data_IF_155249402644
#
_entry.id   IF_155249402644
#
_cell.length_a   1.000
_cell.length_b   1.000
_cell.length_c   1.000
_cell.angle_alpha   90.00
_cell.angle_beta   90.00
_cell.angle_gamma   90.00
#
_symmetry.space_group_name_H-M   'P 1'
#
loop_
_entity.id
_entity.type
_entity.pdbx_description
1 polymer ?
#
# COMPACT_ATOMS: atom_id res chain seq x y z
N UNK A 1 -0.91 -7.73 10.74
CA UNK A 1 -1.83 -7.79 10.03
C UNK A 1 -1.06 -7.25 8.10
N UNK A 2 -1.51 -7.55 7.31
CA UNK A 2 -0.65 -6.85 6.24
C UNK A 2 -1.60 -6.13 5.41
N UNK A 3 -0.98 -5.65 4.07
CA UNK A 3 -1.03 -4.36 3.77
C UNK A 3 -2.85 -4.60 2.99
N UNK A 4 -3.29 -5.58 2.61
CA UNK A 4 -4.35 -5.76 2.10
C UNK A 4 -5.59 -5.44 2.87
N UNK A 5 -4.82 -6.11 4.46
CA UNK A 5 -6.04 -5.95 5.70
C UNK A 5 -6.30 -4.81 6.00
N UNK A 6 -5.21 -3.69 5.58
CA UNK A 6 -5.62 -2.02 5.96
C UNK A 6 -5.81 -1.15 5.10
N UNK A 7 -5.79 -1.64 3.64
CA UNK A 7 -5.88 -1.08 2.36
C UNK A 7 -6.01 -2.12 1.24
N UNK A 8 -7.18 -2.25 1.07
CA UNK A 8 -8.22 -3.51 0.02
C UNK A 8 -7.98 -2.94 -1.28
N UNK A 9 -7.68 -1.30 -1.22
CA UNK A 9 -7.77 -0.90 -2.97
C UNK A 9 -6.60 0.38 -3.16
N UNK A 10 -6.35 0.96 -4.32
CA UNK A 10 -5.15 1.54 -4.20
C UNK A 10 -5.96 2.76 -3.86
N UNK A 11 -6.83 3.48 -3.90
CA UNK A 11 -6.85 4.69 -3.30
C UNK A 11 -6.93 4.98 -1.97
N UNK A 12 -6.68 3.85 -0.83
CA UNK A 12 -6.81 3.26 0.61
C UNK A 12 -5.03 3.73 0.47
N UNK A 13 -4.31 3.26 -0.70
CA UNK A 13 -2.90 2.88 -0.11
C UNK A 13 -2.59 4.40 -0.73
N UNK A 14 -3.23 5.28 -1.67
CA UNK A 14 -2.62 6.78 -1.61
C UNK A 14 -3.18 7.82 -0.53
N UNK A 15 -4.55 7.51 -0.09
CA UNK A 15 -5.02 8.05 1.36
C UNK A 15 -3.80 7.98 2.58
N UNK A 16 -3.36 7.02 2.88
CA UNK A 16 -2.35 6.80 4.28
C UNK A 16 -0.93 7.61 3.92
N UNK A 17 -0.54 7.69 2.64
CA UNK A 17 0.88 8.05 2.15
C UNK A 17 1.50 7.33 2.28
N UNK A 18 3.01 7.38 1.45
CA UNK A 18 4.37 6.49 1.30
C UNK A 18 4.53 6.09 3.15
N UNK A 19 4.51 7.31 3.94
CA UNK A 19 4.58 7.18 4.78
C UNK A 19 4.15 5.33 6.22
N UNK A 20 3.26 5.52 5.80
CA UNK A 20 2.38 4.84 6.63
C UNK A 20 2.10 3.60 5.97
N UNK A 21 2.29 3.34 4.63
CA UNK A 21 2.61 2.30 3.98
C UNK A 21 3.98 1.49 4.10
N UNK A 22 5.27 2.47 4.64
CA UNK A 22 6.31 1.88 4.91
C UNK A 22 6.21 1.48 6.18
N UNK A 23 5.52 1.74 7.01
CA UNK A 23 5.11 1.33 8.35
C UNK A 23 4.77 -0.10 8.70
N UNK A 24 3.14 0.13 7.75
CA UNK A 24 2.69 -1.13 8.08
C UNK A 24 3.35 -2.38 7.16
N UNK A 25 4.40 -2.51 5.78
CA UNK A 25 5.10 -3.41 5.31
C UNK A 25 5.95 -3.38 5.95
N UNK A 26 6.70 -2.47 6.73
CA UNK A 26 7.55 -2.75 8.00
C UNK A 26 7.59 -3.88 9.19
N UNK A 27 6.24 -3.64 9.19
CA UNK A 27 5.25 -4.03 10.82
C UNK A 27 4.77 -5.96 10.57
N UNK A 28 4.32 -5.76 9.03
CA UNK A 28 4.12 -6.65 8.37
C UNK A 28 4.92 -8.27 8.40
N UNK A 29 6.06 -7.54 7.55
CA UNK A 29 7.30 -8.22 7.32
C UNK A 29 8.17 -8.88 8.39
N UNK A 30 8.13 -7.82 9.77
CA UNK A 30 9.01 -8.04 10.50
C UNK A 30 10.73 -7.08 9.78
N UNK A 31 10.56 -6.04 9.44
CA UNK A 31 11.22 -5.16 9.18
C UNK A 31 12.61 -5.92 7.62
N UNK A 32 11.77 -6.54 7.15
CA UNK A 32 12.28 -7.23 6.00
C UNK A 32 12.41 -6.69 4.76
N UNK A 33 11.13 -5.75 4.49
CA UNK A 33 11.21 -4.71 3.63
C UNK A 33 11.04 -3.07 4.12
N UNK A 34 11.64 -2.36 3.54
CA UNK A 34 11.53 -0.78 3.63
C UNK A 34 11.18 0.37 2.31
N UNK A 35 11.41 1.28 2.55
CA UNK A 35 10.86 2.14 1.47
C UNK A 35 10.97 2.14 0.36
N UNK A 36 12.26 1.15 -0.14
CA UNK A 36 12.25 0.97 -1.61
C UNK A 36 10.97 -0.32 -1.67
N UNK A 37 10.70 -1.00 -1.32
CA UNK A 37 9.54 -2.00 -1.86
C UNK A 37 8.04 -0.87 -1.31
N UNK A 38 8.09 -0.55 -0.61
CA UNK A 38 6.76 0.57 0.11
C UNK A 38 6.49 1.77 -1.23
N UNK A 39 7.93 2.31 -1.49
CA UNK A 39 7.37 2.96 -2.97
C UNK A 39 6.90 2.12 -4.60
N UNK A 40 7.30 1.12 -4.30
CA UNK A 40 6.74 0.52 -5.51
C UNK A 40 5.57 -0.46 -5.45
N UNK A 41 4.79 -0.53 -4.38
CA UNK A 41 3.22 -0.37 -4.05
C UNK A 41 2.83 0.87 -4.32
N UNK A 42 3.03 1.74 -3.62
CA UNK A 42 2.44 2.97 -4.00
C UNK A 42 2.55 3.42 -5.10
N UNK A 43 3.71 3.34 -5.93
CA UNK A 43 3.66 3.76 -7.50
C UNK A 43 2.38 3.04 -8.23
N UNK A 44 2.52 1.55 -7.66
CA UNK A 44 1.35 1.03 -8.46
C UNK A 44 0.46 1.31 -7.72
N UNK A 45 -0.23 1.65 -7.25
CA UNK A 45 -1.60 2.04 -6.66
C UNK A 45 -1.54 3.34 -7.20
N UNK A 46 -0.55 4.48 -7.36
CA UNK A 46 -0.91 5.45 -8.27
C UNK A 46 -1.22 5.31 -10.02
N UNK A 47 -0.65 4.39 -10.62
CA UNK A 47 -0.54 3.64 -11.98
C UNK A 47 -1.63 2.98 -12.21
N UNK A 48 -2.72 2.74 -11.09
CA UNK A 48 -3.89 1.87 -11.13
C UNK A 48 -4.65 2.79 -12.03
N UNK A 49 -5.38 2.03 -12.53
CA UNK A 49 -6.68 1.68 -13.43
C UNK A 49 -8.12 1.58 -12.01
N UNK A 50 -8.65 2.60 -11.33
CA UNK A 50 -9.50 1.46 -10.49
C UNK A 50 -10.61 1.56 -10.69
N UNK A 51 -11.33 0.54 -11.59
CA UNK A 51 -12.59 -0.13 -11.31
C UNK A 51 -13.09 0.08 -10.10
N UNK A 52 -13.76 1.44 -10.10
CA UNK A 52 -15.06 0.95 -8.77
C UNK A 52 -15.76 -0.16 -8.61
N UNK A 53 -15.08 -1.04 -7.60
CA UNK A 53 -15.88 -1.71 -6.97
C UNK A 53 -17.13 -1.38 -6.74
N UNK A 54 -18.17 -2.73 -7.17
CA UNK A 54 -19.18 -2.98 -7.58
C UNK A 54 -20.29 -2.01 -8.86
N UNK A 55 -18.98 -2.12 -9.94
CA UNK A 55 -19.99 -2.34 -11.27
C UNK A 55 -20.38 -3.72 -11.89
#
# INVERSE_FOLDING_TARGET
MGILKKCPFPKDILNIGIEEVTEILKTATKNRVGIKKASLVYEAAKNSIGVPVGL
#
